data_IF_992379697360
#
_entry.id   IF_992379697360
#
_cell.length_a   1.000
_cell.length_b   1.000
_cell.length_c   1.000
_cell.angle_alpha   90.00
_cell.angle_beta   90.00
_cell.angle_gamma   90.00
#
_symmetry.space_group_name_H-M   'P 1'
#
loop_
_entity.id
_entity.type
_entity.pdbx_description
1 polymer ?
#
# COMPACT_ATOMS: atom_id res chain seq x y z
N UNK A 1 7.74 -11.40 -20.60
CA UNK A 1 6.19 -11.45 -19.90
C UNK A 1 6.81 -12.71 -19.16
N UNK A 2 6.67 -13.78 -19.59
CA UNK A 2 6.26 -15.14 -18.25
C UNK A 2 8.27 -14.95 -17.23
N UNK A 3 8.98 -14.53 -17.65
CA UNK A 3 10.23 -14.62 -16.22
C UNK A 3 9.95 -13.26 -15.56
N UNK A 4 9.71 -11.62 -16.27
CA UNK A 4 8.97 -10.79 -14.69
C UNK A 4 8.07 -11.54 -13.83
N UNK A 5 7.04 -12.27 -14.44
CA UNK A 5 5.84 -13.15 -13.43
C UNK A 5 6.85 -13.63 -12.53
N UNK A 6 7.77 -14.73 -12.76
CA UNK A 6 8.33 -15.72 -12.10
C UNK A 6 9.72 -14.73 -11.08
N UNK A 7 10.13 -13.64 -11.33
CA UNK A 7 10.74 -13.17 -10.62
C UNK A 7 9.84 -12.26 -9.24
N UNK A 8 8.70 -12.23 -9.48
CA UNK A 8 7.51 -11.43 -8.71
C UNK A 8 7.36 -12.42 -7.97
N UNK A 9 6.93 -13.94 -8.40
CA UNK A 9 6.29 -15.09 -7.75
C UNK A 9 7.81 -15.28 -6.32
N UNK A 10 8.91 -15.38 -6.83
CA UNK A 10 10.01 -15.86 -5.67
C UNK A 10 9.98 -14.42 -4.90
N UNK A 11 10.14 -13.36 -5.29
CA UNK A 11 9.90 -11.99 -4.37
C UNK A 11 8.59 -12.60 -3.33
N UNK A 12 7.69 -12.49 -3.90
CA UNK A 12 6.15 -12.24 -3.04
C UNK A 12 6.33 -13.66 -1.73
N UNK A 13 7.08 -15.03 -2.90
CA UNK A 13 7.25 -16.47 -2.05
C UNK A 13 7.95 -16.36 -0.78
N UNK A 14 9.53 -15.28 -0.88
CA UNK A 14 10.48 -15.38 0.01
C UNK A 14 10.13 -14.35 1.36
N UNK A 15 9.00 -13.27 0.90
CA UNK A 15 8.44 -12.06 1.61
C UNK A 15 7.87 -12.97 3.14
N UNK A 16 8.41 -12.66 3.94
CA UNK A 16 7.30 -12.96 5.15
C UNK A 16 5.95 -12.54 5.13
N UNK A 17 5.14 -13.39 5.40
CA UNK A 17 3.95 -12.52 5.45
C UNK A 17 3.40 -12.74 7.35
N UNK A 18 4.06 -13.74 8.09
CA UNK A 18 3.38 -13.46 9.29
C UNK A 18 3.92 -13.13 10.35
N UNK A 19 4.96 -12.09 10.10
CA UNK A 19 5.75 -11.03 10.41
C UNK A 19 5.19 -9.70 10.94
N UNK A 20 4.02 -9.80 10.02
CA UNK A 20 3.57 -8.58 9.60
C UNK A 20 3.47 -7.31 10.51
N UNK A 21 4.04 -6.20 9.84
CA UNK A 21 4.08 -5.30 10.57
C UNK A 21 2.01 -4.67 10.26
N UNK A 22 1.85 -4.02 11.01
CA UNK A 22 0.75 -3.80 11.10
C UNK A 22 1.02 -2.49 11.64
N UNK A 23 1.43 -1.48 10.60
CA UNK A 23 1.21 0.10 10.82
C UNK A 23 -0.26 0.49 11.05
N UNK A 24 -0.76 0.93 12.44
CA UNK A 24 -1.99 1.40 12.81
C UNK A 24 -2.28 2.98 12.00
N UNK A 25 -2.58 2.25 10.77
CA UNK A 25 -3.08 3.51 10.16
C UNK A 25 -4.39 3.54 10.03
N UNK A 26 -4.88 4.31 10.47
CA UNK A 26 -6.34 5.26 9.93
C UNK A 26 -6.36 4.90 8.69
N UNK A 27 -7.37 4.41 8.41
CA UNK A 27 -8.17 4.56 7.13
C UNK A 27 -8.28 5.95 6.84
N UNK A 28 -7.41 7.12 6.28
CA UNK A 28 -7.97 8.44 6.05
C UNK A 28 -8.74 8.27 4.60
N UNK A 29 -9.83 8.63 4.49
CA UNK A 29 -11.10 8.98 3.43
C UNK A 29 -10.64 10.01 2.90
N UNK A 30 -10.95 10.29 1.83
CA UNK A 30 -11.41 12.00 0.88
C UNK A 30 -12.73 11.90 2.27
N UNK A 31 -12.30 14.05 1.55
CA UNK A 31 -14.13 14.15 1.85
C UNK A 31 -14.92 14.33 1.42
N UNK A 32 -14.89 14.13 -0.09
CA UNK A 32 -15.78 13.68 -0.82
C UNK A 32 -16.41 12.03 -0.77
N UNK A 33 -17.88 12.06 -1.23
CA UNK A 33 -18.76 10.69 -0.71
C UNK A 33 -17.92 9.69 -1.22
N UNK A 34 -17.73 8.46 -1.38
CA UNK A 34 -17.70 7.48 -1.66
C UNK A 34 -19.01 6.63 -2.05
N UNK A 35 -19.86 7.24 -2.48
CA UNK A 35 -21.10 5.98 -2.16
C UNK A 35 -21.09 5.88 -3.51
N UNK A 36 -21.57 4.85 -4.44
CA UNK A 36 -21.04 3.90 -5.75
C UNK A 36 -20.00 3.99 -6.11
N UNK A 37 -18.80 4.01 -5.76
CA UNK A 37 -18.02 4.46 -6.60
C UNK A 37 -17.08 2.95 -6.50
N UNK A 38 -16.65 2.44 -7.89
CA UNK A 38 -15.56 1.75 -7.43
C UNK A 38 -14.36 1.89 -7.15
N UNK A 39 -13.73 1.06 -6.58
CA UNK A 39 -12.46 1.15 -5.74
C UNK A 39 -11.55 -0.15 -5.73
N UNK A 40 -10.18 -0.42 -5.89
CA UNK A 40 -9.29 -1.42 -5.70
C UNK A 40 -8.68 -1.06 -4.72
N UNK A 41 -8.64 -1.55 -3.67
CA UNK A 41 -7.80 -2.05 -2.61
C UNK A 41 -6.98 -3.15 -2.72
N UNK A 42 -5.47 -2.23 -2.64
CA UNK A 42 -4.14 -3.02 -3.14
C UNK A 42 -3.49 -3.32 -1.94
N UNK A 43 -2.81 -4.55 -1.86
CA UNK A 43 -2.36 -5.12 -0.61
C UNK A 43 -3.47 -5.19 0.71
N UNK A 44 -4.46 -5.84 0.15
CA UNK A 44 -5.84 -5.92 0.83
C UNK A 44 -5.51 -6.89 2.36
N UNK A 45 -4.71 -7.89 2.11
CA UNK A 45 -4.49 -8.71 3.38
C UNK A 45 -5.96 -9.60 3.58
N UNK A 46 -6.25 -9.71 4.47
CA UNK A 46 -7.06 -10.92 4.93
C UNK A 46 -8.39 -10.07 5.02
N UNK A 47 -8.69 -8.57 3.76
CA UNK A 47 -9.76 -8.35 4.05
C UNK A 47 -10.87 -6.52 4.74
N UNK A 48 -9.55 -6.53 6.15
CA UNK A 48 -10.13 -5.62 6.36
C UNK A 48 -10.43 -4.45 6.18
N UNK A 49 -9.68 -3.38 5.69
CA UNK A 49 -9.70 -2.32 5.14
C UNK A 49 -11.04 -2.62 3.65
N UNK A 50 -11.00 -3.61 2.72
CA UNK A 50 -11.99 -3.74 1.87
C UNK A 50 -13.36 -4.02 2.26
N UNK A 51 -13.79 -4.61 3.12
CA UNK A 51 -14.58 -4.67 4.19
C UNK A 51 -15.55 -3.29 4.70
N UNK A 52 -13.94 -2.56 4.68
CA UNK A 52 -14.67 -1.00 5.54
C UNK A 52 -15.11 -0.22 4.49
N UNK A 53 -14.09 -0.17 2.87
CA UNK A 53 -14.57 0.39 1.82
C UNK A 53 -15.83 -0.14 1.41
N UNK A 54 -16.21 -1.55 1.53
CA UNK A 54 -17.49 -1.65 1.03
C UNK A 54 -18.72 -1.16 1.60
N UNK A 55 -18.53 -1.04 2.79
CA UNK A 55 -19.53 0.10 3.89
C UNK A 55 -19.74 1.49 3.29
N UNK A 56 -18.54 1.72 2.83
CA UNK A 56 -18.56 3.22 2.75
C UNK A 56 -19.33 3.36 1.12
N UNK A 57 -18.85 2.68 0.05
CA UNK A 57 -19.61 2.52 -1.10
C UNK A 57 -20.85 2.03 -1.42
N UNK A 58 -21.58 1.74 -0.44
CA UNK A 58 -22.60 1.23 -0.54
C UNK A 58 -23.14 -0.37 -1.53
N UNK A 59 -24.72 -0.46 -1.97
CA UNK A 59 -24.88 -1.43 -2.58
C UNK A 59 -24.81 -0.84 -3.91
N UNK A 60 -24.55 0.27 -4.58
CA UNK A 60 -24.16 1.30 -5.53
C UNK A 60 -23.02 0.54 -6.14
N UNK A 61 -21.70 0.54 -5.03
CA UNK A 61 -20.62 0.73 -5.83
C UNK A 61 -19.92 -0.63 -5.27
N UNK A 62 -18.43 -1.03 -5.62
CA UNK A 62 -18.19 -2.34 -5.64
C UNK A 62 -16.36 -1.94 -5.30
N UNK A 63 -15.75 -2.94 -4.62
CA UNK A 63 -14.58 -2.63 -3.92
C UNK A 63 -14.20 -4.38 -4.39
N UNK A 64 -13.04 -4.19 -4.94
CA UNK A 64 -11.91 -5.21 -5.41
C UNK A 64 -10.57 -5.04 -4.43
N UNK A 65 -10.68 -6.14 -3.31
CA UNK A 65 -9.38 -6.85 -2.59
C UNK A 65 -8.33 -6.98 -3.67
N UNK A 66 -7.16 -6.92 -3.67
CA UNK A 66 -6.04 -7.35 -4.70
C UNK A 66 -4.63 -7.75 -3.55
N UNK A 67 -4.20 -8.95 -3.04
CA UNK A 67 -3.06 -9.50 -2.52
C UNK A 67 -2.66 -10.81 -3.10
N UNK A 68 -1.25 -10.36 -2.99
CA UNK A 68 -0.18 -11.65 -3.65
C UNK A 68 -0.70 -12.98 -2.75
N UNK A 69 -1.06 -12.87 -1.30
CA UNK A 69 -0.60 -13.98 -0.29
C UNK A 69 -2.36 -14.84 -0.54
N UNK A 70 -2.07 -15.75 -1.04
CA UNK A 70 -3.21 -16.72 -1.43
C UNK A 70 -4.16 -17.12 -0.27
N UNK A 71 -3.21 -17.52 0.97
CA UNK A 71 -3.64 -17.45 2.08
C UNK A 71 -4.64 -16.70 2.97
N UNK A 72 -4.18 -14.95 2.49
CA UNK A 72 -4.86 -13.84 3.21
C UNK A 72 -6.26 -13.60 2.24
N UNK A 73 -6.00 -13.57 1.40
CA UNK A 73 -7.08 -13.75 0.05
C UNK A 73 -8.38 -14.76 0.38
N UNK A 74 -8.20 -16.15 0.91
CA UNK A 74 -8.76 -16.78 1.35
C UNK A 74 -9.31 -16.31 2.20
N UNK A 75 -9.04 -16.05 3.84
CA UNK A 75 -9.29 -15.86 4.66
C UNK A 75 -9.97 -14.55 4.49
N UNK A 76 -9.74 -13.65 3.60
CA UNK A 76 -10.37 -12.14 3.36
C UNK A 76 -11.82 -12.81 2.79
N UNK A 77 -11.67 -13.74 1.99
CA UNK A 77 -13.50 -14.41 0.81
C UNK A 77 -14.17 -15.13 2.42
N UNK A 78 -13.51 -15.95 2.57
CA UNK A 78 -14.10 -16.78 4.14
C UNK A 78 -14.69 -15.53 5.05
N UNK A 79 -14.42 -14.19 5.32
CA UNK A 79 -15.17 -13.07 6.16
C UNK A 79 -15.91 -12.33 5.64
N UNK A 80 -16.40 -12.79 4.22
CA UNK A 80 -17.23 -11.82 3.30
C UNK A 80 -18.66 -11.92 3.98
N UNK A 81 -19.13 -13.29 4.62
CA UNK A 81 -20.65 -13.10 5.28
C UNK A 81 -20.49 -12.43 6.23
N UNK A 82 -19.78 -12.82 6.89
CA UNK A 82 -19.94 -11.68 8.22
C UNK A 82 -19.93 -10.08 8.40
N UNK A 83 -19.10 -10.02 6.78
CA UNK A 83 -19.08 -8.72 6.64
C UNK A 83 -20.46 -8.09 6.10
N UNK A 84 -21.04 -8.62 5.79
CA UNK A 84 -21.83 -8.28 5.06
C UNK A 84 -23.30 -8.39 5.98
N UNK A 85 -23.12 -9.20 7.18
CA UNK A 85 -24.18 -9.19 8.11
C UNK A 85 -23.78 -8.02 9.15
N UNK A 86 -22.43 -7.68 9.04
CA UNK A 86 -22.39 -6.30 9.85
C UNK A 86 -22.85 -5.40 9.08
N UNK A 87 -22.39 -5.41 8.15
CA UNK A 87 -23.01 -3.58 7.45
C UNK A 87 -24.68 -3.65 7.02
N UNK A 88 -25.09 -4.67 7.33
CA UNK A 88 -26.61 -5.04 6.11
C UNK A 88 -27.00 -4.71 5.01
N UNK A 89 -25.94 -4.80 4.22
CA UNK A 89 -25.80 -5.10 2.83
C UNK A 89 -26.46 -5.88 2.41
N UNK A 90 -27.75 -5.98 1.33
CA UNK A 90 -28.58 -7.00 0.57
C UNK A 90 -28.00 -7.55 -0.18
N UNK A 91 -26.60 -7.33 -0.28
CA UNK A 91 -25.85 -7.79 -1.83
C UNK A 91 -24.38 -7.76 -1.80
N UNK A 92 -23.47 -8.62 -1.98
CA UNK A 92 -22.25 -8.69 -1.89
C UNK A 92 -21.85 -7.52 -2.61
N UNK A 93 -21.29 -6.75 -2.67
CA UNK A 93 -20.34 -5.80 -3.34
C UNK A 93 -19.02 -5.68 -3.30
N UNK A 94 -18.53 -6.94 -2.74
CA UNK A 94 -16.94 -6.74 -2.84
C UNK A 94 -16.73 -8.16 -3.78
N UNK A 95 -15.14 -7.95 -3.78
CA UNK A 95 -14.50 -9.77 -4.39
C UNK A 95 -13.09 -9.24 -3.54
N UNK A 96 -12.36 -10.68 -3.69
CA UNK A 96 -10.76 -10.59 -3.19
C UNK A 96 -10.11 -11.47 -4.16
N UNK A 97 -9.00 -10.95 -5.30
CA UNK A 97 -8.38 -11.15 -5.97
C UNK A 97 -6.64 -11.59 -5.68
N UNK A 98 -6.17 -12.68 -5.96
CA UNK A 98 -4.66 -13.33 -6.01
C UNK A 98 -3.85 -12.44 -6.69
N UNK A 99 -2.92 -11.61 -6.72
CA UNK A 99 -2.52 -10.71 -7.89
C UNK A 99 -1.29 -9.84 -7.27
N UNK A 100 -0.17 -9.60 -7.95
CA UNK A 100 0.65 -8.76 -7.79
C UNK A 100 0.36 -7.27 -7.93
N UNK A 101 0.91 -6.08 -6.81
CA UNK A 101 0.55 -4.91 -7.59
C UNK A 101 0.93 -4.67 -8.40
N UNK A 102 2.16 -5.23 -8.98
CA UNK A 102 3.00 -4.47 -10.22
C UNK A 102 2.16 -5.38 -11.61
N UNK A 103 1.00 -5.99 -11.04
CA UNK A 103 0.56 -6.61 -12.69
C UNK A 103 -0.72 -6.56 -12.07
N UNK A 104 -1.84 -5.89 -12.25
CA UNK A 104 -3.15 -5.52 -11.70
C UNK A 104 -4.06 -5.69 -12.88
N UNK A 105 -3.57 -6.29 -13.92
CA UNK A 105 -4.19 -6.71 -15.03
C UNK A 105 -4.06 -8.20 -14.92
N UNK A 106 -3.14 -8.97 -15.07
CA UNK A 106 -2.93 -10.61 -14.36
C UNK A 106 -4.27 -10.93 -13.35
N UNK A 107 -4.53 -10.09 -12.33
CA UNK A 107 -5.59 -9.80 -11.07
C UNK A 107 -7.17 -9.76 -12.03
N UNK A 108 -6.61 -9.20 -13.36
CA UNK A 108 -8.41 -9.45 -13.87
C UNK A 108 -8.93 -7.73 -13.27
N UNK A 109 -8.15 -6.59 -13.39
CA UNK A 109 -8.36 -5.24 -13.46
C UNK A 109 -8.23 -5.14 -14.79
N UNK A 110 -9.04 -4.27 -15.45
CA UNK A 110 -8.84 -3.35 -16.74
C UNK A 110 -8.59 -1.66 -16.60
N UNK A 111 -7.90 -1.12 -17.68
CA UNK A 111 -7.79 0.49 -17.20
C UNK A 111 -9.15 0.79 -17.26
N UNK A 112 -8.91 1.92 -16.62
CA UNK A 112 -9.85 3.06 -16.67
C UNK A 112 -10.89 2.47 -15.24
N UNK A 113 -10.86 1.11 -14.90
CA UNK A 113 -12.19 0.58 -13.73
C UNK A 113 -12.33 1.22 -12.82
N UNK A 114 -11.33 1.64 -12.05
CA UNK A 114 -11.52 2.26 -10.78
C UNK A 114 -11.67 3.93 -10.69
N UNK A 115 -12.33 4.52 -9.86
CA UNK A 115 -12.65 5.59 -9.10
C UNK A 115 -11.69 6.05 -8.38
N UNK A 116 -11.49 4.96 -7.45
CA UNK A 116 -10.37 4.82 -6.45
C UNK A 116 -9.27 3.87 -6.64
N UNK A 117 -8.46 4.26 -5.73
CA UNK A 117 -7.14 3.01 -5.49
C UNK A 117 -6.59 3.37 -4.26
N UNK A 118 -6.66 2.38 -3.55
CA UNK A 118 -6.33 2.39 -2.24
C UNK A 118 -4.79 1.52 -1.46
N UNK A 119 -4.49 2.42 -0.87
CA UNK A 119 -3.13 1.47 -0.90
C UNK A 119 -2.70 1.99 1.02
N UNK A 120 -2.41 1.09 1.61
CA UNK A 120 -2.04 1.93 2.65
C UNK A 120 -1.38 0.51 3.40
N UNK A 121 0.20 1.47 3.62
CA UNK A 121 1.15 1.66 4.37
C UNK A 121 1.82 0.04 4.03
N UNK A 122 1.63 -0.78 2.43
CA UNK A 122 2.19 -1.71 1.75
C UNK A 122 3.20 -1.28 0.96
N UNK A 123 3.05 -0.06 0.55
CA UNK A 123 4.11 -0.12 -0.81
C UNK A 123 5.28 -0.12 -0.90
N UNK A 124 6.03 0.13 0.89
CA UNK A 124 7.97 0.06 0.79
C UNK A 124 7.71 -1.59 0.77
N UNK A 125 7.25 -1.97 0.47
CA UNK A 125 7.43 -4.10 0.59
C UNK A 125 6.99 -4.40 -0.78
N UNK A 126 6.55 -3.52 -1.46
CA UNK A 126 6.78 -4.07 -2.88
C UNK A 126 7.68 -4.33 -3.97
N UNK A 127 7.67 -5.47 -4.28
CA UNK A 127 8.94 -5.46 -5.69
C UNK A 127 9.58 -4.31 -6.11
N UNK A 128 8.40 -3.85 -6.86
CA UNK A 128 8.74 -2.64 -7.42
C UNK A 128 7.69 -1.77 -6.89
N UNK A 129 8.02 -0.51 -5.99
CA UNK A 129 6.79 0.31 -5.78
C UNK A 129 6.67 1.50 -7.15
N UNK A 130 7.53 1.71 -7.54
CA UNK A 130 7.20 2.57 -9.16
C UNK A 130 6.26 2.09 -10.42
N UNK A 131 6.33 0.32 -10.65
CA UNK A 131 5.70 -0.07 -11.20
C UNK A 131 4.29 -0.19 -10.73
N UNK A 132 4.27 -0.84 -9.10
CA UNK A 132 3.34 -0.98 -8.55
C UNK A 132 1.97 0.25 -8.69
N UNK A 133 2.67 1.40 -8.82
CA UNK A 133 2.28 2.81 -8.85
C UNK A 133 1.69 3.00 -10.38
N UNK A 134 2.39 2.57 -10.79
CA UNK A 134 1.54 2.85 -13.15
C UNK A 134 0.94 1.77 -13.03
N UNK A 135 0.75 1.02 -12.32
CA UNK A 135 -0.46 0.04 -12.45
C UNK A 135 -1.37 0.37 -11.51
N UNK A 136 -1.87 1.46 -10.62
CA UNK A 136 -2.78 1.90 -9.78
C UNK A 136 -3.41 3.04 -10.87
N UNK A 137 -1.99 4.11 -11.59
CA UNK A 137 -2.92 5.17 -12.13
C UNK A 137 -3.26 3.76 -13.27
N UNK A 138 -2.83 2.65 -14.54
CA UNK A 138 -3.75 2.24 -15.13
C UNK A 138 -5.28 2.18 -14.84
N UNK A 139 -5.05 1.58 -13.27
CA UNK A 139 -6.66 1.15 -13.27
C UNK A 139 -7.38 2.35 -12.81
N UNK A 140 -7.29 3.19 -12.35
CA UNK A 140 -7.68 4.51 -12.10
C UNK A 140 -8.43 5.08 -13.80
N UNK A 141 -9.83 5.40 -13.45
CA UNK A 141 -10.40 6.19 -14.68
C UNK A 141 -10.00 7.48 -15.07
N UNK A 142 -10.44 8.28 -15.82
CA UNK A 142 -9.97 9.99 -15.80
C UNK A 142 -10.51 10.61 -15.00
N UNK A 143 -9.35 11.27 -14.54
CA UNK A 143 -10.03 11.92 -12.53
C UNK A 143 -10.31 10.80 -11.67
N UNK A 144 -9.83 9.87 -11.63
CA UNK A 144 -9.72 8.98 -10.46
C UNK A 144 -8.47 9.82 -9.55
N UNK A 145 -8.41 8.62 -8.17
CA UNK A 145 -7.58 9.15 -7.34
C UNK A 145 -7.17 8.08 -6.30
N UNK A 146 -5.62 7.72 -6.31
CA UNK A 146 -5.16 7.23 -5.36
C UNK A 146 -4.86 8.17 -4.04
N UNK A 147 -5.37 7.02 -3.01
CA UNK A 147 -5.55 7.07 -1.49
C UNK A 147 -4.50 6.21 -1.26
N UNK A 148 -3.57 6.95 -0.68
CA UNK A 148 -2.17 5.96 -0.18
C UNK A 148 -1.67 6.37 1.56
N UNK A 149 -1.61 5.83 2.31
CA UNK A 149 -1.21 5.75 3.38
C UNK A 149 0.30 5.39 3.05
N UNK A 150 1.68 6.09 3.04
CA UNK A 150 2.99 5.60 2.60
C UNK A 150 4.00 6.03 4.07
N UNK A 151 4.48 4.97 4.74
CA UNK A 151 6.01 5.43 5.55
C UNK A 151 6.73 5.75 4.87
N UNK A 152 7.49 7.09 4.80
CA UNK A 152 8.56 7.50 4.07
C UNK A 152 9.59 7.52 5.17
N UNK A 153 10.76 7.59 4.69
CA UNK A 153 11.91 7.81 5.24
C UNK A 153 12.61 9.43 5.16
N UNK A 154 13.18 10.25 6.00
CA UNK A 154 13.62 11.75 6.21
C UNK A 154 15.09 11.19 5.83
N UNK A 155 15.63 12.36 5.12
CA UNK A 155 16.78 12.62 4.91
C UNK A 155 17.78 12.30 6.01
N UNK A 156 18.78 11.65 6.52
CA UNK A 156 19.65 11.64 8.07
C UNK A 156 19.84 12.88 8.18
N UNK A 157 19.27 13.79 9.15
CA UNK A 157 19.16 15.07 9.42
C UNK A 157 20.69 15.50 9.61
N UNK A 158 21.33 15.35 8.48
CA UNK A 158 22.75 16.54 8.49
C UNK A 158 22.77 17.09 7.04
N UNK A 159 22.03 17.33 6.33
CA UNK A 159 22.15 17.60 5.00
C UNK A 159 21.04 18.95 4.84
N UNK A 160 20.94 20.59 4.46
CA UNK A 160 20.05 21.21 4.70
C UNK A 160 19.74 21.15 3.16
N UNK A 161 18.84 21.22 2.60
CA UNK A 161 17.86 21.12 1.44
C UNK A 161 18.55 21.93 0.71
N UNK A 162 20.13 21.33 -0.37
CA UNK A 162 20.27 21.85 -1.15
C UNK A 162 22.04 21.31 -1.46
N UNK A 163 22.51 20.82 -0.28
CA UNK A 163 23.69 20.09 -0.80
C UNK A 163 24.04 18.95 -1.80
N UNK A 164 24.52 18.91 -2.45
CA UNK A 164 24.61 18.35 -3.71
C UNK A 164 25.32 16.71 -3.62
N UNK A 165 25.82 16.55 -2.52
CA UNK A 165 26.29 15.63 -1.90
C UNK A 165 25.35 14.55 -1.00
N UNK A 166 23.63 14.51 -2.01
CA UNK A 166 23.01 12.77 -1.69
C UNK A 166 23.56 11.73 -2.26
N UNK A 167 24.95 11.33 -1.24
CA UNK A 167 25.25 10.07 -1.31
C UNK A 167 23.87 9.35 -0.71
N UNK A 168 23.31 8.55 -1.71
CA UNK A 168 22.39 7.80 -1.63
C UNK A 168 23.31 7.07 -0.33
N UNK A 169 22.69 6.66 0.58
CA UNK A 169 23.61 6.23 2.12
C UNK A 169 23.73 4.58 1.68
N UNK A 170 24.93 4.10 1.48
CA UNK A 170 25.04 2.38 1.00
C UNK A 170 24.54 1.90 2.51
N UNK A 171 24.56 2.30 3.90
CA UNK A 171 23.94 2.58 5.07
C UNK A 171 22.52 1.87 4.70
N UNK A 172 21.40 2.77 4.09
CA UNK A 172 20.27 3.09 3.75
C UNK A 172 20.23 1.55 3.15
N UNK A 173 20.65 1.67 1.88
CA UNK A 173 20.20 0.24 0.67
C UNK A 173 20.12 -0.75 1.49
N UNK A 174 21.55 -0.77 2.69
CA UNK A 174 21.31 -2.18 3.30
C UNK A 174 19.70 -2.50 4.11
N UNK A 175 19.35 -1.06 4.92
CA UNK A 175 18.90 -1.03 5.97
C UNK A 175 17.55 -1.52 4.69
N UNK A 176 16.94 -0.83 4.01
CA UNK A 176 15.59 -1.44 3.43
C UNK A 176 16.24 -3.03 2.78
N UNK A 177 17.12 -3.44 2.13
CA UNK A 177 16.63 -4.74 1.87
C UNK A 177 16.76 -5.34 3.31
N UNK A 178 17.19 -4.78 4.30
CA UNK A 178 17.09 -6.08 5.63
C UNK A 178 15.39 -5.78 5.95
N UNK A 179 14.88 -4.50 5.93
CA UNK A 179 13.39 -4.53 6.52
C UNK A 179 12.60 -5.26 5.76
N UNK A 180 13.03 -5.60 4.31
CA UNK A 180 12.26 -5.98 3.36
C UNK A 180 12.34 -7.59 3.83
N UNK A 181 13.46 -8.06 4.07
CA UNK A 181 13.53 -9.93 4.41
C UNK A 181 12.55 -10.00 5.88
N UNK A 182 12.74 -8.92 6.69
CA UNK A 182 11.77 -8.97 7.97
C UNK A 182 9.95 -8.36 8.02
N UNK A 183 10.07 -7.95 6.59
CA UNK A 183 8.36 -6.95 6.63
C UNK A 183 8.17 -6.00 7.35
N UNK A 184 9.28 -5.20 7.37
CA UNK A 184 9.13 -3.92 8.16
C UNK A 184 8.76 -3.25 7.29
N UNK A 185 7.71 -2.50 6.89
CA UNK A 185 7.67 -1.41 6.02
C UNK A 185 8.27 -0.46 6.54
N UNK A 186 8.17 0.26 7.82
CA UNK A 186 8.49 1.35 8.18
C UNK A 186 10.21 1.24 7.41
N UNK A 187 10.87 0.56 8.32
CA UNK A 187 12.62 0.54 7.67
C UNK A 187 12.55 0.30 6.94
N UNK A 188 11.45 0.04 5.66
CA UNK A 188 12.18 -0.44 3.96
C UNK A 188 11.42 0.48 3.26
N UNK A 189 10.70 2.22 4.10
CA UNK A 189 10.21 3.16 3.16
C UNK A 189 10.99 4.30 3.07
N UNK A 190 10.83 4.53 1.39
CA UNK A 190 11.49 5.24 0.42
C UNK A 190 11.66 6.84 1.04
N UNK A 191 12.46 7.06 0.53
CA UNK A 191 12.75 9.04 0.57
C UNK A 191 11.37 9.51 0.23
N UNK A 192 11.13 10.70 0.41
CA UNK A 192 9.63 11.37 0.10
C UNK A 192 10.07 11.93 -1.69
N UNK A 193 11.20 12.21 -1.93
CA UNK A 193 11.60 12.64 -3.05
C UNK A 193 11.56 11.54 -4.31
N UNK A 194 12.02 9.65 -3.87
CA UNK A 194 11.81 8.82 -4.93
C UNK A 194 10.29 8.68 -4.75
N UNK A 195 9.63 8.95 -3.71
CA UNK A 195 7.83 8.50 -3.37
C UNK A 195 7.25 9.36 -4.49
N UNK A 196 7.73 10.67 -4.53
CA UNK A 196 7.22 12.07 -5.65
C UNK A 196 7.62 12.10 -6.82
N UNK A 197 9.04 11.24 -7.01
CA UNK A 197 9.14 10.52 -8.46
C UNK A 197 8.66 9.60 -9.21
N UNK A 198 8.38 8.16 -8.36
CA UNK A 198 7.50 7.63 -8.90
C UNK A 198 6.02 7.52 -9.22
N UNK A 199 5.24 8.77 -8.17
CA UNK A 199 4.29 9.33 -8.56
C UNK A 199 4.03 9.91 -10.01
N UNK A 200 5.09 10.75 -9.50
CA UNK A 200 5.10 12.03 -11.45
C UNK A 200 5.14 10.78 -12.81
N UNK A 201 5.89 9.97 -12.63
CA UNK A 201 6.55 8.92 -13.42
C UNK A 201 5.29 8.05 -13.75
N UNK A 202 4.13 7.96 -13.24
CA UNK A 202 3.11 6.98 -13.02
C UNK A 202 1.87 7.78 -13.54
N UNK A 203 2.54 9.11 -13.87
CA UNK A 203 1.50 10.27 -14.74
C UNK A 203 0.37 10.56 -13.67
N UNK A 204 0.70 10.59 -11.91
CA UNK A 204 -0.33 11.51 -11.28
C UNK A 204 0.34 12.72 -11.13
N UNK A 205 -0.78 13.89 -10.76
CA UNK A 205 -0.47 15.06 -10.38
C UNK A 205 -0.06 15.26 -8.73
N UNK A 206 0.67 16.40 -8.58
CA UNK A 206 1.54 16.61 -7.85
C UNK A 206 0.26 16.09 -5.78
N UNK A 207 0.70 14.95 -5.35
CA UNK A 207 -0.03 14.72 -3.66
C UNK A 207 -0.25 15.93 -3.31
N UNK A 208 -1.79 15.89 -3.03
CA UNK A 208 -2.39 16.39 -1.07
C UNK A 208 -1.67 15.50 -0.29
N UNK A 209 -1.13 16.25 0.68
CA UNK A 209 -1.14 15.52 1.97
C UNK A 209 -2.12 15.87 2.70
N UNK A 210 -2.95 15.04 3.29
CA UNK A 210 -3.86 14.87 3.80
C UNK A 210 -3.34 15.01 5.76
N UNK A 211 -2.82 14.03 5.91
CA UNK A 211 -2.25 13.88 7.51
C UNK A 211 -0.91 13.81 7.43
N UNK A 212 -0.08 13.61 8.80
CA UNK A 212 1.54 13.52 8.50
C UNK A 212 1.42 13.09 10.08
N UNK A 213 1.90 11.99 10.17
CA UNK A 213 2.63 11.61 12.02
C UNK A 213 3.96 10.44 11.89
N UNK A 214 4.62 11.17 12.95
CA UNK A 214 5.87 10.23 13.15
C UNK A 214 5.69 8.61 13.35
N UNK A 215 6.61 7.94 12.61
CA UNK A 215 6.68 6.78 12.38
C UNK A 215 7.79 6.16 13.60
N UNK A 216 7.67 4.93 14.57
CA UNK A 216 8.36 4.29 14.70
C UNK A 216 9.11 3.00 14.24
N UNK A 217 10.21 2.20 14.04
CA UNK A 217 10.42 1.58 13.45
C UNK A 217 9.84 0.09 14.30
N UNK A 218 9.01 0.05 15.69
CA UNK A 218 8.64 -0.71 16.10
C UNK A 218 7.23 -0.66 16.30
N UNK A 219 6.65 0.30 15.23
CA UNK A 219 4.96 0.20 15.04
C UNK A 219 4.11 -0.63 15.09
N UNK A 220 3.15 -0.97 15.71
CA UNK A 220 2.39 -2.01 15.33
C UNK A 220 2.63 -3.35 16.76
N UNK A 221 4.33 -2.97 17.01
CA UNK A 221 4.06 -3.83 18.32
C UNK A 221 3.28 -3.98 19.25
N UNK A 222 3.14 -5.49 19.98
CA UNK A 222 2.50 -6.03 21.07
C UNK A 222 3.48 -6.89 21.93
N UNK A 223 3.08 -6.85 23.15
CA UNK A 223 3.69 -7.63 24.20
C UNK A 223 4.23 -8.88 23.49
N UNK A 224 2.71 -9.65 23.52
CA UNK A 224 2.95 -10.68 22.92
C UNK A 224 3.63 -10.65 21.52
N UNK A 225 3.30 -10.01 20.50
CA UNK A 225 4.43 -9.99 18.98
C UNK A 225 5.02 -8.57 19.06
N UNK A 226 6.04 -8.44 19.12
CA UNK A 226 6.55 -7.78 18.73
C UNK A 226 7.47 -7.49 17.48
N UNK A 227 7.18 -6.21 16.67
CA UNK A 227 7.63 -6.12 15.24
C UNK A 227 9.24 -6.76 15.25
N UNK A 228 9.48 -7.23 14.22
CA UNK A 228 11.14 -7.41 13.64
C UNK A 228 11.40 -6.02 13.20
N UNK A 229 12.42 -5.69 13.74
CA UNK A 229 13.39 -3.97 13.57
C UNK A 229 14.75 -4.39 12.98
N UNK A 230 15.70 -3.82 11.95
CA UNK A 230 16.53 -3.91 11.69
C UNK A 230 17.77 -2.96 12.63
N UNK A 231 18.54 -3.74 13.38
CA UNK A 231 19.48 -3.05 14.54
C UNK A 231 20.25 -2.27 13.44
N UNK A 232 20.39 -1.02 15.04
CA UNK A 232 21.45 -0.17 14.32
C UNK A 232 20.72 0.94 13.63
N UNK A 233 19.44 0.97 13.02
CA UNK A 233 18.97 1.76 12.39
C UNK A 233 18.04 3.31 13.18
N UNK A 234 19.29 4.81 13.11
CA UNK A 234 19.22 5.40 13.25
C UNK A 234 17.81 6.42 12.36
N UNK A 235 17.11 5.65 11.30
CA UNK A 235 16.38 6.27 10.25
C UNK A 235 14.93 7.26 11.11
N UNK A 236 14.86 8.14 10.67
CA UNK A 236 13.32 8.87 11.03
C UNK A 236 12.54 8.85 10.07
N UNK A 237 11.26 8.30 10.77
CA UNK A 237 10.18 8.08 9.37
C UNK A 237 8.65 8.96 9.90
N UNK A 238 7.97 9.10 8.66
CA UNK A 238 6.60 9.46 8.63
C UNK A 238 5.69 8.57 8.23
N UNK A 239 4.36 8.97 8.32
CA UNK A 239 3.04 7.96 7.51
C UNK A 239 2.89 9.68 7.09
N UNK A 240 2.54 9.32 5.72
CA UNK A 240 1.99 10.27 5.26
C UNK A 240 0.86 9.72 4.38
N UNK A 241 -0.62 10.94 4.78
CA UNK A 241 -1.75 9.87 4.18
C UNK A 241 -1.97 11.29 2.80
N UNK A 242 -1.90 10.76 1.81
CA UNK A 242 -1.78 11.28 -0.09
C UNK A 242 -3.25 10.89 -0.49
N UNK A 243 -3.66 12.35 -0.97
CA UNK A 243 -4.79 12.30 -1.97
C UNK A 243 -4.13 12.98 -3.31
N UNK A 244 -3.95 11.77 -4.27
CA UNK A 244 -3.26 12.55 -5.93
C UNK A 244 -4.10 11.55 -6.63
N UNK A 245 -4.55 12.65 -7.60
CA UNK A 245 -5.32 12.75 -9.24
C UNK A 245 -4.52 11.99 -9.99
N UNK A 246 -5.66 11.41 -11.04
CA UNK A 246 -4.68 10.95 -12.13
C UNK A 246 -4.65 11.93 -13.21
#
# INVERSE_FOLDING_TARGET
MAVESDELQQYYAELACDGGFEARCHMELPERSLVGARIVNVGCRRGKGTYKLSEQVGEGGFVVGVDWNEAFVEAARAGVPRALERSGLSRCNMAFRVGFPEDLAAAGLEEGWADFVYLNSSLSLFASPARALRECGRVLAPGGVLLAEVPVAEPNGKGRAGDADFVADANRAAVVAAARALPNAVQAASAVEELLGWLAEAGFSEPIVRGERPLSPDEGSTPDRPAATVPGDDGIYRLLSLEVAR
#
